data_IF_480927259096
#
_entry.id   IF_480927259096
#
_cell.length_a   1.000
_cell.length_b   1.000
_cell.length_c   1.000
_cell.angle_alpha   90.00
_cell.angle_beta   90.00
_cell.angle_gamma   90.00
#
_symmetry.space_group_name_H-M   'P 1'
#
loop_
_entity.id
_entity.type
_entity.pdbx_description
1 polymer ?
#
# COMPACT_ATOMS: atom_id res chain seq x y z
N UNK A 1 -2.27 -21.77 -9.36
CA UNK A 1 -3.03 -21.57 -8.43
C UNK A 1 -4.32 -21.23 -8.49
N UNK A 2 -5.25 -21.56 -8.20
CA UNK A 2 -7.01 -21.21 -8.11
C UNK A 2 -7.14 -20.57 -6.89
N UNK A 3 -7.75 -18.53 -7.01
CA UNK A 3 -7.86 -18.31 -5.73
C UNK A 3 -9.37 -18.37 -5.19
N UNK A 4 -10.26 -18.54 -5.81
CA UNK A 4 -11.73 -18.91 -5.75
C UNK A 4 -11.87 -19.85 -4.25
N UNK A 5 -10.83 -20.61 -3.99
CA UNK A 5 -11.48 -21.41 -2.13
C UNK A 5 -10.96 -20.49 -1.53
N UNK A 6 -9.76 -19.51 -1.64
CA UNK A 6 -9.43 -18.36 -0.77
C UNK A 6 -10.20 -17.07 -0.58
N UNK A 7 -10.60 -16.81 -1.87
CA UNK A 7 -11.88 -15.65 -2.30
C UNK A 7 -12.82 -15.98 -0.75
N UNK A 8 -13.54 -16.79 -1.03
CA UNK A 8 -14.24 -17.70 -0.36
C UNK A 8 -14.68 -17.60 1.32
N UNK A 9 -13.24 -17.73 1.53
CA UNK A 9 -13.06 -17.96 3.08
C UNK A 9 -12.88 -16.30 3.66
N UNK A 10 -12.42 -15.47 2.77
CA UNK A 10 -12.05 -14.17 2.55
C UNK A 10 -13.54 -13.27 2.95
N UNK A 11 -14.72 -13.58 2.00
CA UNK A 11 -16.01 -13.50 2.01
C UNK A 11 -16.59 -13.91 3.37
N UNK A 12 -16.23 -15.17 3.71
CA UNK A 12 -17.10 -15.56 4.94
C UNK A 12 -16.65 -14.52 6.35
N UNK A 13 -15.34 -14.34 6.36
CA UNK A 13 -14.41 -13.81 7.24
C UNK A 13 -15.30 -11.78 7.56
N UNK A 14 -15.22 -11.35 6.53
CA UNK A 14 -16.19 -10.18 5.95
C UNK A 14 -17.34 -10.18 6.39
N UNK A 15 -18.26 -11.07 6.06
CA UNK A 15 -19.54 -11.18 6.63
C UNK A 15 -19.62 -11.91 7.93
N UNK A 16 -18.35 -11.71 8.34
CA UNK A 16 -18.09 -12.11 10.58
C UNK A 16 -18.76 -13.54 10.66
N UNK A 17 -18.78 -14.53 9.59
CA UNK A 17 -18.53 -15.74 10.36
C UNK A 17 -17.69 -16.64 10.51
N UNK A 18 -16.45 -16.06 10.20
CA UNK A 18 -15.19 -16.52 10.62
C UNK A 18 -14.29 -15.54 11.05
N UNK A 19 -13.94 -16.16 12.22
CA UNK A 19 -13.16 -15.24 12.78
C UNK A 19 -11.35 -15.14 12.04
N UNK A 20 -10.87 -13.67 12.39
CA UNK A 20 -9.12 -13.95 11.77
C UNK A 20 -8.45 -15.30 12.24
N UNK A 21 -8.79 -15.95 13.24
CA UNK A 21 -8.05 -17.37 13.76
C UNK A 21 -8.55 -18.23 12.80
N UNK A 22 -9.74 -18.46 12.40
CA UNK A 22 -10.18 -19.52 11.82
C UNK A 22 -9.82 -19.21 10.02
N UNK A 23 -10.07 -17.79 9.78
CA UNK A 23 -9.21 -17.41 8.30
C UNK A 23 -7.79 -17.67 8.13
N UNK A 24 -6.80 -17.50 9.16
CA UNK A 24 -5.40 -17.82 8.85
C UNK A 24 -5.22 -19.13 8.80
N UNK A 25 -6.34 -20.21 9.63
CA UNK A 25 -6.37 -21.51 9.59
C UNK A 25 -6.69 -22.51 7.95
N UNK A 26 -7.33 -21.49 7.60
CA UNK A 26 -8.02 -21.96 6.24
C UNK A 26 -7.14 -21.45 4.84
N UNK A 27 -6.56 -20.32 5.00
CA UNK A 27 -5.19 -20.18 4.32
C UNK A 27 -3.86 -20.82 4.25
N UNK A 28 -3.46 -21.02 5.46
CA UNK A 28 -2.68 -22.38 5.93
C UNK A 28 -2.85 -23.71 4.92
N UNK A 29 -4.18 -24.40 5.44
CA UNK A 29 -4.46 -25.28 4.68
C UNK A 29 -4.76 -25.34 3.24
N UNK A 30 -4.63 -24.27 3.01
CA UNK A 30 -4.66 -23.58 0.87
C UNK A 30 -3.30 -23.82 0.71
N UNK A 31 -1.94 -23.25 1.68
CA UNK A 31 -0.90 -23.19 1.32
C UNK A 31 -0.15 -24.26 1.24
N UNK A 32 -0.52 -25.56 2.30
CA UNK A 32 0.02 -26.85 2.68
C UNK A 32 -0.64 -27.48 1.60
N UNK A 33 -1.58 -27.74 0.97
CA UNK A 33 -2.22 -28.59 -0.15
C UNK A 33 -1.70 -28.03 -1.92
N UNK A 34 -0.95 -27.15 -1.56
CA UNK A 34 0.01 -26.84 -2.77
C UNK A 34 1.15 -26.72 -2.70
N UNK A 35 1.45 -27.24 -1.46
CA UNK A 35 2.86 -27.80 -0.77
C UNK A 35 3.77 -26.19 -1.45
N UNK A 36 2.81 -25.43 -0.51
CA UNK A 36 4.47 -23.52 -0.59
C UNK A 36 3.73 -23.07 1.01
N UNK A 37 4.95 -22.22 1.14
CA UNK A 37 4.31 -21.38 2.10
C UNK A 37 3.30 -19.79 1.93
N UNK A 38 2.52 -19.40 3.01
CA UNK A 38 1.73 -18.50 3.09
C UNK A 38 2.49 -17.44 1.82
N UNK A 39 3.88 -17.37 2.93
CA UNK A 39 4.68 -15.93 2.06
C UNK A 39 4.51 -16.48 0.13
N UNK A 40 4.61 -17.72 0.13
CA UNK A 40 4.77 -17.59 -1.75
C UNK A 40 2.97 -17.52 -2.11
N UNK A 41 1.92 -17.98 -1.42
CA UNK A 41 1.05 -18.03 -1.78
C UNK A 41 0.81 -15.98 -1.94
N UNK A 42 0.98 -15.07 -0.82
CA UNK A 42 0.77 -13.87 -0.99
C UNK A 42 1.36 -13.27 -2.23
N UNK A 43 2.41 -14.01 -2.80
CA UNK A 43 3.36 -12.98 -3.98
C UNK A 43 2.51 -13.87 -5.41
N UNK A 44 1.96 -15.11 -4.91
CA UNK A 44 1.23 -15.19 -6.39
C UNK A 44 -0.06 -14.97 -6.30
N UNK A 45 -0.69 -14.16 -5.46
CA UNK A 45 -2.34 -13.58 -5.67
C UNK A 45 -1.56 -12.55 -5.59
N UNK A 46 -1.11 -11.86 -5.30
CA UNK A 46 -0.52 -10.16 -5.35
C UNK A 46 -0.08 -9.98 -7.27
N UNK A 47 0.55 -11.39 -7.93
CA UNK A 47 0.68 -11.43 -9.16
C UNK A 47 -0.18 -11.89 -10.19
N UNK A 48 -1.54 -11.92 -9.44
CA UNK A 48 -2.83 -12.78 -10.36
C UNK A 48 -3.50 -11.11 -10.46
N UNK A 49 -3.61 -10.75 -9.40
CA UNK A 49 -4.80 -9.65 -9.23
C UNK A 49 -3.98 -8.43 -10.42
N UNK A 50 -2.63 -8.34 -9.80
CA UNK A 50 -1.91 -7.36 -10.77
C UNK A 50 -1.99 -7.61 -12.24
N UNK A 51 -1.92 -9.18 -13.22
CA UNK A 51 -2.08 -9.47 -14.39
C UNK A 51 -3.75 -9.14 -14.31
N UNK A 52 -4.46 -9.39 -13.95
CA UNK A 52 -5.73 -9.46 -14.26
C UNK A 52 -5.93 -8.12 -13.93
N UNK A 53 -5.23 -6.91 -13.40
CA UNK A 53 -5.99 -5.96 -13.08
C UNK A 53 -7.21 -5.66 -12.21
N UNK A 54 -7.20 -6.91 -11.23
CA UNK A 54 -8.36 -6.68 -10.43
C UNK A 54 -8.49 -5.92 -9.07
N UNK A 55 -9.01 -4.80 -8.87
CA UNK A 55 -8.99 -4.02 -8.26
C UNK A 55 -9.40 -5.03 -6.20
N UNK A 56 -10.55 -6.00 -6.72
CA UNK A 56 -11.46 -6.57 -5.60
C UNK A 56 -10.11 -7.44 -5.25
N UNK A 57 -10.12 -8.41 -6.04
CA UNK A 57 -8.84 -9.05 -5.39
C UNK A 57 -7.55 -8.45 -4.74
N UNK A 58 -7.03 -7.70 -5.15
CA UNK A 58 -6.32 -6.87 -4.81
C UNK A 58 -6.20 -6.31 -3.30
N UNK A 59 -7.60 -6.41 -2.66
CA UNK A 59 -8.12 -5.91 -1.17
C UNK A 59 -7.92 -7.40 -0.66
N UNK A 60 -8.49 -8.56 -1.45
CA UNK A 60 -7.98 -9.90 -0.54
C UNK A 60 -6.44 -9.89 -0.38
N UNK A 61 -5.87 -9.77 -1.29
CA UNK A 61 -4.01 -10.25 -1.40
C UNK A 61 -3.33 -9.22 -0.52
N UNK A 62 -3.88 -8.02 -0.27
CA UNK A 62 -3.41 -7.32 0.66
C UNK A 62 -4.24 -7.09 2.25
N UNK A 63 -5.27 -8.07 2.61
CA UNK A 63 -5.77 -8.32 3.62
C UNK A 63 -4.56 -9.70 3.48
N UNK A 64 -4.27 -10.40 3.30
CA UNK A 64 -3.16 -11.89 4.01
C UNK A 64 -1.95 -11.18 3.73
N UNK A 65 -1.32 -10.39 3.12
CA UNK A 65 -0.37 -9.83 3.49
C UNK A 65 -0.20 -9.49 5.55
N UNK A 66 -1.28 -8.51 5.63
CA UNK A 66 -1.74 -7.63 6.87
C UNK A 66 -1.94 -9.02 7.83
N UNK A 67 -3.11 -9.78 7.84
CA UNK A 67 -2.98 -10.89 8.93
C UNK A 67 -2.16 -11.87 9.37
N UNK A 68 -1.37 -12.06 8.44
CA UNK A 68 -0.20 -13.17 8.27
C UNK A 68 1.45 -12.20 8.51
N UNK A 69 1.47 -10.76 8.99
CA UNK A 69 2.21 -9.67 8.88
C UNK A 69 3.76 -10.39 7.60
N UNK A 70 2.91 -10.03 6.93
CA UNK A 70 4.80 -10.87 5.70
C UNK A 70 5.19 -9.17 5.39
N UNK A 71 6.21 -9.65 5.13
CA UNK A 71 7.79 -8.75 5.45
C UNK A 71 8.22 -8.96 4.27
N UNK A 72 7.99 -9.84 3.13
CA UNK A 72 9.43 -10.39 2.15
C UNK A 72 9.33 -9.28 1.28
N UNK A 73 10.58 -9.12 0.44
CA UNK A 73 10.92 -8.23 -0.52
C UNK A 73 10.36 -8.66 -1.60
N UNK A 74 9.66 -9.61 -2.02
CA UNK A 74 9.53 -9.03 -3.27
C UNK A 74 7.76 -8.87 -3.13
N UNK A 75 7.18 -9.06 -1.91
CA UNK A 75 5.87 -8.41 -1.65
C UNK A 75 5.99 -6.99 -1.53
N UNK A 76 7.37 -6.54 -1.24
CA UNK A 76 7.35 -5.14 -0.95
C UNK A 76 7.39 -4.79 -2.35
N UNK A 77 8.19 -5.25 -3.58
CA UNK A 77 8.65 -4.70 -4.83
C UNK A 77 7.14 -4.97 -5.76
N UNK A 78 6.76 -5.96 -5.57
CA UNK A 78 5.46 -5.82 -5.91
C UNK A 78 4.40 -4.57 -5.55
N UNK A 79 4.31 -4.24 -4.29
CA UNK A 79 3.15 -3.00 -3.76
C UNK A 79 4.02 -1.65 -4.19
N UNK A 80 5.59 -1.67 -4.27
CA UNK A 80 5.85 -0.81 -4.76
C UNK A 80 5.68 0.02 -6.44
N UNK A 81 5.44 -1.16 -7.20
CA UNK A 81 4.91 -1.12 -8.48
C UNK A 81 3.34 -0.52 -7.90
N UNK A 82 2.20 -1.29 -7.97
CA UNK A 82 0.69 -1.54 -7.47
C UNK A 82 0.68 0.45 -7.01
N UNK A 83 1.61 0.59 -5.72
CA UNK A 83 1.41 2.28 -5.37
C UNK A 83 1.65 3.36 -7.01
N UNK A 84 1.81 2.68 -7.89
CA UNK A 84 1.84 4.17 -8.96
C UNK A 84 0.75 3.46 -10.43
N UNK A 85 0.11 3.09 -10.04
CA UNK A 85 -1.33 1.91 -10.50
C UNK A 85 -2.87 2.45 -10.71
N UNK A 86 -3.59 3.01 -11.42
CA UNK A 86 -4.51 4.03 -10.86
C UNK A 86 -5.68 3.33 -11.35
N UNK A 87 -5.51 1.84 -11.74
CA UNK A 87 -6.54 0.78 -11.90
C UNK A 87 -7.02 0.15 -10.65
N UNK A 88 -6.27 0.30 -9.52
CA UNK A 88 -7.39 0.11 -8.39
C UNK A 88 -7.54 1.00 -7.40
N UNK A 89 -8.29 1.23 -6.26
CA UNK A 89 -8.36 2.01 -5.11
C UNK A 89 -7.64 1.45 -4.04
N UNK A 90 -6.62 0.54 -3.94
CA UNK A 90 -5.82 0.23 -3.09
C UNK A 90 -4.55 1.11 -2.43
N UNK A 91 -4.43 1.76 -2.64
CA UNK A 91 -3.21 2.98 -2.43
C UNK A 91 -2.87 3.03 -1.08
N UNK A 92 -3.76 3.27 -0.45
CA UNK A 92 -3.50 3.83 1.63
C UNK A 92 -3.02 2.68 2.00
N UNK A 93 -3.82 1.34 1.65
CA UNK A 93 -3.38 -0.10 1.96
C UNK A 93 -1.86 -0.74 1.72
N UNK A 94 -1.39 -0.27 0.47
CA UNK A 94 0.06 -0.57 -0.36
C UNK A 94 0.67 0.63 0.76
N UNK A 95 0.30 1.59 0.64
CA UNK A 95 0.99 2.44 2.14
C UNK A 95 1.59 1.64 2.93
N UNK A 96 0.54 1.60 3.86
CA UNK A 96 0.44 0.82 5.17
C UNK A 96 1.44 -0.29 5.03
N UNK A 97 1.33 -1.00 3.92
CA UNK A 97 2.57 -2.58 3.57
C UNK A 97 3.79 -1.98 3.48
N UNK A 98 3.88 -1.24 2.77
CA UNK A 98 5.49 0.08 2.45
C UNK A 98 6.03 0.08 3.91
N UNK A 99 4.87 1.54 4.40
CA UNK A 99 5.50 1.58 6.06
C UNK A 99 6.05 0.89 7.00
N UNK A 100 5.16 -0.33 7.23
CA UNK A 100 5.47 -1.51 7.97
C UNK A 100 6.75 -2.15 7.73
N UNK A 101 6.94 -2.44 6.47
CA UNK A 101 8.12 -3.04 5.98
C UNK A 101 9.74 -2.28 6.49
N UNK A 102 9.54 -0.97 6.99
CA UNK A 102 10.67 -0.34 7.19
C UNK A 102 12.19 -0.13 6.57
N UNK A 103 11.27 -0.34 5.14
CA UNK A 103 12.62 -0.54 4.03
C UNK A 103 12.87 1.13 3.42
N UNK A 104 14.09 1.85 3.61
CA UNK A 104 14.26 3.49 3.04
C UNK A 104 14.25 3.14 1.74
N UNK A 105 14.22 2.23 0.83
CA UNK A 105 14.39 2.00 -0.47
C UNK A 105 13.17 2.04 -1.26
N UNK A 106 12.08 2.26 -0.49
CA UNK A 106 10.82 2.73 -0.56
C UNK A 106 10.04 3.97 -1.07
N UNK A 107 11.62 5.29 0.02
CA UNK A 107 10.85 6.11 -0.37
C UNK A 107 10.71 6.95 -1.41
N UNK A 108 11.74 6.37 -2.22
CA UNK A 108 11.88 6.87 -4.20
C UNK A 108 10.60 6.52 -4.64
N UNK A 109 9.75 5.47 -4.52
CA UNK A 109 8.16 5.35 -4.76
C UNK A 109 7.49 5.97 -3.98
N UNK A 110 7.39 6.46 -2.90
CA UNK A 110 6.28 7.11 -2.48
C UNK A 110 6.59 8.04 -2.86
N UNK A 111 8.19 9.01 -2.78
CA UNK A 111 7.55 10.09 -3.65
C UNK A 111 7.13 10.60 -5.10
N UNK A 112 7.25 9.08 -5.69
CA UNK A 112 6.59 9.48 -7.43
C UNK A 112 4.98 9.41 -7.41
N UNK A 113 4.50 8.88 -6.44
CA UNK A 113 3.08 8.66 -6.07
C UNK A 113 2.33 10.12 -5.58
N UNK A 114 2.93 11.08 -5.67
CA UNK A 114 2.59 12.32 -5.09
C UNK A 114 2.03 13.08 -6.41
N UNK A 115 2.47 12.39 -7.93
CA UNK A 115 2.13 12.88 -9.26
C UNK A 115 1.42 11.54 -9.48
N UNK A 116 0.79 10.63 -9.11
CA UNK A 116 -0.31 9.95 -9.66
C UNK A 116 -1.85 10.38 -9.76
N UNK A 117 -2.53 10.42 -10.63
CA UNK A 117 -3.88 11.07 -10.65
C UNK A 117 -5.02 9.83 -10.49
N UNK A 118 -5.24 9.95 -8.85
CA UNK A 118 -6.04 9.03 -8.69
C UNK A 118 -7.68 9.61 -8.89
N UNK A 119 -8.54 9.10 -9.65
CA UNK A 119 -9.57 9.80 -9.93
C UNK A 119 -10.82 9.38 -8.81
N UNK A 120 -10.62 8.24 -7.86
CA UNK A 120 -11.28 8.00 -6.56
C UNK A 120 -10.88 8.87 -5.21
N UNK A 121 -9.88 9.37 -5.50
CA UNK A 121 -8.92 10.54 -4.64
C UNK A 121 -9.28 11.96 -5.12
N UNK A 122 -10.13 12.54 -6.13
CA UNK A 122 -10.74 13.55 -6.49
C UNK A 122 -11.00 14.46 -5.49
N UNK A 123 -12.30 13.82 -4.38
CA UNK A 123 -13.14 14.53 -3.80
C UNK A 123 -12.74 15.26 -2.78
N UNK A 124 -11.33 14.89 -2.24
CA UNK A 124 -10.93 15.31 -1.10
C UNK A 124 -9.60 15.99 -1.88
N UNK A 125 -9.63 16.60 -3.12
CA UNK A 125 -8.34 17.11 -3.65
C UNK A 125 -7.20 15.83 -3.17
N UNK A 126 -6.94 14.47 -3.22
CA UNK A 126 -6.01 13.99 -3.15
C UNK A 126 -5.38 14.06 -1.29
N UNK A 127 -5.96 14.66 -0.39
CA UNK A 127 -5.51 14.93 1.10
C UNK A 127 -5.35 13.68 1.83
N UNK A 128 -6.11 12.94 1.86
CA UNK A 128 -6.02 11.86 3.06
C UNK A 128 -4.65 11.21 2.47
N UNK A 129 -4.77 10.71 1.15
CA UNK A 129 -3.63 10.15 0.23
C UNK A 129 -2.41 10.64 0.13
N UNK A 130 -1.98 11.78 -0.40
CA UNK A 130 -0.47 12.89 0.24
C UNK A 130 -0.37 12.97 1.71
N UNK A 131 -1.10 13.23 2.72
CA UNK A 131 -0.71 12.87 4.06
C UNK A 131 -0.20 11.67 4.48
N UNK A 132 -0.95 10.70 4.07
CA UNK A 132 -0.43 9.39 4.08
C UNK A 132 1.64 8.76 3.72
N UNK A 133 1.29 9.27 2.25
CA UNK A 133 2.80 9.70 1.77
C UNK A 133 3.31 10.01 2.32
N UNK A 134 3.48 11.69 2.88
CA UNK A 134 4.39 12.35 3.69
C UNK A 134 4.74 11.34 4.85
N UNK A 135 3.60 11.09 5.87
CA UNK A 135 4.10 10.46 6.66
C UNK A 135 4.71 8.94 6.65
N UNK A 136 4.62 9.03 5.83
CA UNK A 136 5.56 6.75 5.38
C UNK A 136 6.82 7.57 4.97
N UNK A 137 6.83 8.39 4.27
CA UNK A 137 8.59 9.15 3.81
C UNK A 137 8.71 9.26 5.11
N UNK A 138 8.55 10.18 6.14
CA UNK A 138 8.63 10.70 7.32
C UNK A 138 9.57 9.48 8.49
N UNK A 139 8.72 9.00 8.50
CA UNK A 139 8.72 7.55 9.25
C UNK A 139 10.00 6.79 8.75
N UNK A 140 10.22 6.82 7.34
CA UNK A 140 11.23 5.88 6.75
C UNK A 140 12.46 6.47 6.65
N UNK A 141 12.14 7.64 6.74
CA UNK A 141 13.95 8.22 6.30
C UNK A 141 13.84 9.79 7.29
N UNK A 142 13.20 10.28 7.98
CA UNK A 142 13.20 11.03 8.61
C UNK A 142 13.05 12.30 7.93
N UNK A 143 14.45 13.46 8.02
CA UNK A 143 14.37 14.59 6.98
C UNK A 143 15.09 14.58 5.99
N UNK A 144 15.98 13.21 5.55
CA UNK A 144 16.85 13.19 4.45
C UNK A 144 15.97 13.24 2.93
N UNK A 145 14.86 13.59 2.66
CA UNK A 145 14.01 14.09 1.92
C UNK A 145 13.14 15.55 1.53
N UNK A 146 13.89 16.22 2.50
CA UNK A 146 13.32 17.51 2.56
C UNK A 146 13.89 18.00 0.87
N UNK A 147 14.31 18.03 0.17
CA UNK A 147 15.21 18.89 -0.90
C UNK A 147 13.81 18.34 -2.28
N UNK A 148 13.44 16.68 -2.22
CA UNK A 148 12.88 15.96 -3.05
C UNK A 148 11.31 16.74 -2.49
N UNK A 149 10.84 16.62 -1.26
CA UNK A 149 9.65 17.03 -1.12
C UNK A 149 9.25 18.95 -1.10
N UNK A 150 10.22 19.70 -1.41
CA UNK A 150 10.23 20.58 -1.67
C UNK A 150 9.93 20.90 -3.21
N UNK A 151 10.56 20.32 -4.12
CA UNK A 151 10.23 19.98 -5.55
C UNK A 151 8.71 19.41 -5.80
N UNK A 152 8.14 19.13 -4.83
CA UNK A 152 6.78 18.28 -4.96
C UNK A 152 6.05 19.44 -4.31
N UNK A 153 5.91 20.72 -4.15
CA UNK A 153 5.07 21.56 -3.23
C UNK A 153 3.99 22.27 -4.30
N UNK A 154 3.77 22.03 -5.87
CA UNK A 154 2.96 22.25 -6.85
C UNK A 154 1.89 21.26 -6.90
N UNK A 155 2.55 19.66 -6.73
CA UNK A 155 1.36 18.05 -7.13
C UNK A 155 0.69 18.07 -5.49
N UNK A 156 1.30 18.51 -4.30
CA UNK A 156 0.68 18.27 -3.33
C UNK A 156 -1.20 18.72 -3.19
N UNK A 157 -1.92 18.01 -2.10
CA UNK A 157 -3.07 18.84 -1.84
C UNK A 157 -2.85 20.43 -1.59
N UNK A 158 -3.66 21.05 -1.79
CA UNK A 158 -3.67 22.48 -1.47
C UNK A 158 -3.95 22.58 0.20
N UNK A 159 -5.00 21.24 0.96
CA UNK A 159 -5.22 21.17 2.30
C UNK A 159 -4.06 20.59 3.02
N UNK A 160 -2.86 20.09 2.68
CA UNK A 160 -1.61 19.94 2.99
C UNK A 160 -0.70 20.70 2.76
N UNK A 161 -0.71 22.03 2.19
CA UNK A 161 0.14 22.89 2.08
C UNK A 161 0.93 23.36 3.69
N UNK A 162 -0.51 23.30 4.44
CA UNK A 162 0.04 24.20 5.87
C UNK A 162 0.78 22.76 6.54
N UNK A 163 0.86 21.63 6.53
CA UNK A 163 1.61 20.45 7.31
C UNK A 163 2.57 20.18 6.62
N UNK A 164 2.56 20.73 5.39
CA UNK A 164 3.86 20.24 4.14
C UNK A 164 4.91 20.51 5.12
N UNK A 165 4.64 22.27 5.35
CA UNK A 165 5.68 23.66 5.12
C UNK A 165 6.60 22.37 6.93
N UNK A 166 6.14 21.96 7.49
CA UNK A 166 7.12 21.74 8.79
C UNK A 166 8.01 20.37 8.65
N UNK A 167 7.87 19.85 7.44
CA UNK A 167 8.54 18.78 7.22
C UNK A 167 9.49 19.13 6.55
N UNK A 168 9.29 20.21 5.61
CA UNK A 168 10.65 20.69 4.35
C UNK A 168 11.25 22.04 5.07
N UNK A 169 10.76 22.36 6.17
CA UNK A 169 11.55 23.35 6.95
C UNK A 169 11.48 25.45 5.82
N UNK A 170 11.30 26.10 6.93
CA UNK A 170 10.97 27.42 6.67
C UNK A 170 12.06 27.80 5.76
N UNK A 171 11.74 27.57 4.09
CA UNK A 171 12.74 28.41 3.35
C UNK A 171 11.43 28.95 2.24
N UNK A 172 10.62 29.76 2.55
CA UNK A 172 9.92 30.69 1.67
C UNK A 172 10.45 31.67 2.16
N UNK A 173 11.66 32.64 1.59
CA UNK A 173 12.17 33.79 1.88
C UNK A 173 10.78 34.76 1.82
N UNK A 174 11.16 35.41 3.07
CA UNK A 174 10.28 37.01 2.38
C UNK A 174 10.28 37.45 1.75
N UNK A 175 9.07 37.30 0.48
CA UNK A 175 8.93 38.09 -0.36
C UNK A 175 8.57 39.92 -0.11
#
# INVERSE_FOLDING_TARGET
MDFAEINHYIDLFYEEKLSEYDLKYYITQCAEKENISVETLSILFLKDCTANKDGETLENALLIVFIFNIHNKEVVALCQELLLKDWHERHEDIISVLEDNRNKETVPYLLKAFRVKLKYMQYNNYYSFHKKLLWAIYKLSGSQYKKELLQLTEHISPKLKPEWRQFIGDKMGKI
#
